data_IF_369972517779
#
_entry.id   IF_369972517779
#
_cell.length_a   1.000
_cell.length_b   1.000
_cell.length_c   1.000
_cell.angle_alpha   90.00
_cell.angle_beta   90.00
_cell.angle_gamma   90.00
#
_symmetry.space_group_name_H-M   'P 1'
#
loop_
_entity.id
_entity.type
_entity.pdbx_description
1 polymer ?
#
# COMPACT_ATOMS: atom_id res chain seq x y z
N UNK A 1 6.30 14.22 15.67
CA UNK A 1 4.61 13.63 14.69
C UNK A 1 4.11 14.40 13.95
N UNK A 2 3.57 14.39 12.83
CA UNK A 2 2.62 14.57 12.47
C UNK A 2 1.11 14.65 12.63
N UNK A 3 0.84 15.51 12.51
CA UNK A 3 -0.72 15.75 13.00
C UNK A 3 -1.99 16.59 12.21
N UNK A 4 -3.08 15.82 12.06
CA UNK A 4 -3.89 16.31 11.27
C UNK A 4 -4.78 17.15 12.05
N UNK A 5 -5.38 18.32 11.50
CA UNK A 5 -6.03 19.33 12.48
C UNK A 5 -7.46 19.59 11.27
N UNK A 6 -8.42 18.52 11.43
CA UNK A 6 -10.01 18.99 10.87
C UNK A 6 -10.07 19.85 11.31
N UNK A 7 -11.05 20.72 11.02
CA UNK A 7 -11.96 21.68 11.71
C UNK A 7 -13.59 21.35 11.21
N UNK A 8 -14.40 21.00 11.96
CA UNK A 8 -16.02 20.70 11.51
C UNK A 8 -16.54 21.95 10.86
N UNK A 9 -17.60 21.16 10.61
CA UNK A 9 -18.92 22.05 10.04
C UNK A 9 -19.03 23.00 8.90
N UNK A 10 -17.79 22.95 8.09
CA UNK A 10 -17.43 23.74 6.73
C UNK A 10 -18.06 23.57 5.43
N UNK A 11 -18.15 21.77 5.34
CA UNK A 11 -19.37 21.25 4.08
C UNK A 11 -19.40 19.35 4.61
N UNK A 12 -20.09 19.06 3.71
CA UNK A 12 -20.66 17.86 3.45
C UNK A 12 -19.70 16.82 2.66
N UNK A 13 -19.31 16.35 2.77
CA UNK A 13 -18.50 15.44 1.55
C UNK A 13 -19.31 14.88 0.51
N UNK A 14 -18.82 15.09 -1.02
CA UNK A 14 -19.50 15.34 -1.65
C UNK A 14 -18.61 14.97 -3.62
N UNK A 15 -19.09 14.24 -4.31
CA UNK A 15 -18.08 14.12 -5.33
C UNK A 15 -17.47 12.40 -5.30
N UNK A 16 -16.75 12.13 -6.04
CA UNK A 16 -15.73 10.55 -6.32
C UNK A 16 -14.75 10.60 -5.21
N UNK A 17 -14.19 9.49 -5.32
CA UNK A 17 -12.82 9.12 -4.89
C UNK A 17 -12.10 8.55 -5.75
N UNK A 18 -11.03 7.50 -6.14
CA UNK A 18 -10.33 6.58 -6.77
C UNK A 18 -9.64 6.00 -5.31
N UNK A 19 -10.38 4.65 -5.26
CA UNK A 19 -10.00 3.33 -4.05
C UNK A 19 -8.34 3.10 -4.82
N UNK A 20 -7.42 2.92 -3.84
CA UNK A 20 -5.95 2.38 -4.18
C UNK A 20 -6.10 1.36 -3.86
N UNK A 21 -5.32 0.30 -4.75
CA UNK A 21 -5.50 -1.26 -4.31
C UNK A 21 -5.46 -2.17 -2.44
N UNK A 22 -5.95 -2.80 -2.52
CA UNK A 22 -6.05 -3.80 -1.61
C UNK A 22 -4.87 -4.01 -0.33
N UNK A 23 -4.15 -3.24 0.46
CA UNK A 23 -3.04 -3.69 1.29
C UNK A 23 -2.87 -5.12 1.33
N UNK A 24 -3.81 -5.65 2.32
CA UNK A 24 -3.93 -6.95 2.78
C UNK A 24 -4.20 -7.96 1.84
N UNK A 25 -4.13 -7.91 0.42
CA UNK A 25 -4.25 -8.84 -0.60
C UNK A 25 -2.30 -8.26 -0.98
N UNK A 26 -1.85 -6.71 -1.09
CA UNK A 26 -0.83 -6.72 -1.73
C UNK A 26 0.16 -7.85 -0.89
N UNK A 27 -0.15 -7.82 0.41
CA UNK A 27 1.38 -7.77 1.10
C UNK A 27 1.37 -9.22 0.95
N UNK A 28 0.75 -10.57 1.37
CA UNK A 28 0.83 -11.92 0.80
C UNK A 28 1.25 -12.30 -0.67
N UNK A 29 0.71 -11.42 -1.54
CA UNK A 29 0.87 -11.76 -3.21
C UNK A 29 2.36 -11.45 -3.30
N UNK A 30 2.94 -10.24 -2.53
CA UNK A 30 4.51 -9.99 -2.92
C UNK A 30 5.27 -10.83 -1.88
N UNK A 31 4.58 -11.55 -0.77
CA UNK A 31 5.44 -13.17 0.08
C UNK A 31 5.68 -14.24 -0.87
N UNK A 32 4.08 -13.88 -1.70
CA UNK A 32 4.18 -15.86 -2.33
C UNK A 32 5.19 -14.95 -3.90
N UNK A 33 5.61 -14.12 -3.94
CA UNK A 33 6.41 -13.78 -4.99
C UNK A 33 8.16 -14.25 -5.00
N UNK A 34 8.40 -14.43 -3.91
CA UNK A 34 9.70 -15.04 -3.39
C UNK A 34 9.79 -16.68 -4.18
N UNK A 35 8.51 -17.28 -4.77
CA UNK A 35 8.90 -18.35 -4.80
C UNK A 35 8.42 -18.79 -6.09
N UNK A 36 8.43 -17.60 -6.98
CA UNK A 36 8.25 -17.51 -8.46
C UNK A 36 9.85 -17.69 -9.04
N UNK A 37 9.77 -18.38 -10.25
CA UNK A 37 11.08 -18.89 -10.68
C UNK A 37 11.47 -17.33 -11.97
N UNK A 38 10.23 -16.65 -12.30
CA UNK A 38 10.67 -15.34 -13.53
C UNK A 38 10.01 -14.12 -12.04
N UNK A 39 10.40 -12.99 -12.61
CA UNK A 39 9.99 -11.73 -12.30
C UNK A 39 8.92 -11.19 -12.25
N UNK A 40 7.81 -11.31 -10.79
CA UNK A 40 7.03 -10.71 -10.68
C UNK A 40 6.40 -9.42 -10.94
N UNK A 41 5.32 -9.24 -11.68
CA UNK A 41 5.10 -7.66 -12.02
C UNK A 41 3.64 -7.90 -10.92
N UNK A 42 4.08 -7.13 -9.69
CA UNK A 42 2.30 -6.81 -8.85
C UNK A 42 1.84 -5.08 -9.68
N UNK A 43 0.42 -4.85 -10.09
CA UNK A 43 -0.25 -4.01 -10.43
C UNK A 43 -1.08 -3.28 -9.19
N UNK A 44 -1.62 -2.25 -9.38
CA UNK A 44 -2.79 -1.69 -8.18
C UNK A 44 -2.02 -1.90 -6.91
N UNK A 45 -0.60 -2.12 -6.41
CA UNK A 45 -0.39 -1.97 -4.56
C UNK A 45 -0.70 -0.56 -4.38
N UNK A 46 -1.08 -0.56 -3.39
CA UNK A 46 -1.62 1.00 -2.46
C UNK A 46 -0.34 1.43 -2.36
N UNK A 47 0.48 2.82 -2.18
CA UNK A 47 1.14 3.56 -1.66
C UNK A 47 1.33 3.54 -0.06
N UNK A 48 1.43 2.63 0.81
CA UNK A 48 1.40 2.63 2.26
C UNK A 48 2.74 2.13 2.94
N UNK A 49 3.07 3.06 4.09
CA UNK A 49 4.14 2.37 5.02
C UNK A 49 4.27 0.93 5.01
N UNK A 50 3.22 0.03 5.11
CA UNK A 50 3.10 -1.30 5.09
C UNK A 50 4.19 -2.07 4.36
N UNK A 51 3.76 -1.69 2.69
CA UNK A 51 4.47 -1.83 1.54
C UNK A 51 5.43 -1.51 1.47
N UNK A 52 6.22 -0.52 1.80
CA UNK A 52 7.54 0.30 1.65
C UNK A 52 8.57 -1.03 2.39
N UNK A 53 7.98 -1.24 3.67
CA UNK A 53 8.50 -2.25 4.86
C UNK A 53 8.73 -3.39 4.42
N UNK A 54 7.73 -3.67 3.79
CA UNK A 54 7.58 -5.20 2.99
C UNK A 54 9.08 -5.08 1.99
N UNK A 55 9.11 -4.41 1.51
CA UNK A 55 9.85 -4.31 0.36
C UNK A 55 11.35 -3.96 1.01
N UNK A 56 11.66 -3.54 1.78
CA UNK A 56 13.06 -3.64 2.53
C UNK A 56 13.05 -5.02 3.00
N UNK A 57 12.08 -5.43 3.54
CA UNK A 57 12.82 -6.66 3.93
C UNK A 57 12.85 -7.64 3.04
N UNK A 58 12.44 -7.67 2.27
CA UNK A 58 12.99 -8.27 0.53
C UNK A 58 14.45 -7.89 0.29
N UNK A 59 14.76 -6.76 -0.04
CA UNK A 59 16.14 -5.84 -0.20
C UNK A 59 17.20 -6.51 0.51
N UNK A 60 16.65 -6.52 1.75
CA UNK A 60 17.78 -7.03 2.74
C UNK A 60 17.94 -8.39 3.42
N UNK A 61 17.18 -9.31 2.91
CA UNK A 61 17.29 -11.01 3.40
C UNK A 61 18.87 -11.49 2.30
N UNK A 62 19.54 -10.48 1.40
CA UNK A 62 20.76 -11.40 1.55
C UNK A 62 21.98 -10.64 2.44
#
# INVERSE_FOLDING_TARGET
MEKFRVYGGQSRLSGTVTISGAKNAALPILFASILATEPVKLTNVPELKDIETTLKIYVNSE
#
